data_IF_105151104356
#
_entry.id   IF_105151104356
#
_cell.length_a   1.000
_cell.length_b   1.000
_cell.length_c   1.000
_cell.angle_alpha   90.00
_cell.angle_beta   90.00
_cell.angle_gamma   90.00
#
_symmetry.space_group_name_H-M   'P 1'
#
loop_
_entity.id
_entity.type
_entity.pdbx_description
1 polymer ?
#
# COMPACT_ATOMS: atom_id res chain seq x y z
N UNK A 1 18.54 12.33 -2.04
CA UNK A 1 17.32 12.78 -2.29
C UNK A 1 16.97 12.17 -3.76
N UNK A 2 16.03 10.91 -2.59
CA UNK A 2 15.24 10.03 -3.68
C UNK A 2 14.08 10.77 -4.57
N UNK A 3 14.31 10.73 -5.98
CA UNK A 3 13.40 11.52 -6.87
C UNK A 3 12.00 10.84 -6.41
N UNK A 4 10.62 11.86 -6.48
CA UNK A 4 9.36 11.62 -6.52
C UNK A 4 8.82 10.58 -7.51
N UNK A 5 8.90 9.28 -7.19
CA UNK A 5 7.59 8.63 -8.40
C UNK A 5 7.19 9.37 -9.31
N UNK A 6 7.16 9.13 -10.35
CA UNK A 6 6.31 9.50 -11.52
C UNK A 6 4.63 9.07 -11.07
N UNK A 7 3.86 10.31 -11.29
CA UNK A 7 3.00 10.49 -10.94
C UNK A 7 2.13 10.48 -9.62
N UNK A 8 3.27 10.32 -8.54
CA UNK A 8 2.69 10.80 -7.33
C UNK A 8 2.60 11.75 -6.82
N UNK A 9 2.97 12.83 -7.63
CA UNK A 9 1.71 14.15 -7.02
C UNK A 9 2.02 15.23 -8.13
N UNK A 10 1.10 15.86 -7.60
CA UNK A 10 0.33 16.88 -8.40
C UNK A 10 0.70 18.62 -8.14
N UNK A 11 1.19 19.95 -8.90
CA UNK A 11 0.39 20.67 -8.70
C UNK A 11 -0.80 21.33 -8.86
N UNK A 12 -0.95 21.93 -7.51
CA UNK A 12 -2.42 22.47 -7.91
C UNK A 12 -2.16 24.31 -7.26
N UNK A 13 -3.18 25.17 -7.31
CA UNK A 13 -3.18 26.26 -6.85
C UNK A 13 -4.40 26.12 -5.47
N UNK A 14 -4.12 26.38 -4.67
CA UNK A 14 -4.47 26.41 -3.23
C UNK A 14 -4.91 28.13 -2.18
N UNK A 15 -6.28 27.87 -2.36
CA UNK A 15 -6.06 29.21 -1.23
C UNK A 15 -6.33 29.08 0.14
N UNK A 16 -5.49 29.87 0.70
CA UNK A 16 -4.79 29.93 2.22
C UNK A 16 -5.75 30.86 2.61
N UNK A 17 -6.65 30.21 3.69
CA UNK A 17 -7.20 31.33 5.02
C UNK A 17 -6.62 31.27 6.02
N UNK A 18 -6.79 32.69 6.75
CA UNK A 18 -7.88 33.58 6.84
C UNK A 18 -7.35 34.63 5.73
N UNK A 19 -6.07 34.55 5.01
CA UNK A 19 -5.52 35.29 4.05
C UNK A 19 -6.34 35.81 2.67
N UNK A 20 -6.94 34.70 1.85
CA UNK A 20 -7.55 34.73 0.67
C UNK A 20 -6.55 34.87 -0.16
N UNK A 21 -5.29 34.37 0.08
CA UNK A 21 -4.38 34.49 -1.04
C UNK A 21 -4.22 33.14 -1.86
N UNK A 22 -3.96 33.11 -2.86
CA UNK A 22 -3.49 31.93 -3.64
C UNK A 22 -2.57 31.62 -4.20
N UNK A 23 -1.95 30.32 -3.75
CA UNK A 23 -0.39 29.98 -4.11
C UNK A 23 -0.32 28.67 -4.77
N UNK A 24 0.67 28.35 -5.29
CA UNK A 24 1.25 26.79 -5.99
C UNK A 24 1.58 25.77 -4.65
N UNK A 25 0.72 24.42 -4.26
CA UNK A 25 1.29 23.30 -3.65
C UNK A 25 1.50 22.18 -4.26
N UNK A 26 2.33 21.59 -3.31
CA UNK A 26 2.20 19.85 -4.27
C UNK A 26 1.27 19.44 -3.24
N UNK A 27 0.07 18.32 -3.83
CA UNK A 27 -0.44 17.66 -3.30
C UNK A 27 0.04 16.49 -3.83
N UNK A 28 -0.36 14.73 -2.59
CA UNK A 28 -0.35 13.29 -3.23
C UNK A 28 -1.15 12.96 -4.31
N UNK A 29 -0.81 12.86 -5.31
CA UNK A 29 -2.05 11.55 -6.36
C UNK A 29 -2.40 10.70 -5.30
N UNK A 30 -3.85 10.48 -5.46
CA UNK A 30 -4.45 9.30 -4.78
C UNK A 30 -5.22 8.92 -6.14
N UNK A 31 -5.05 7.49 -6.70
CA UNK A 31 -5.84 6.31 -7.49
C UNK A 31 -6.34 5.46 -7.24
N UNK A 32 -7.39 4.61 -7.33
CA UNK A 32 -7.94 3.05 -7.15
C UNK A 32 -6.70 2.06 -7.89
N UNK A 33 -6.43 1.55 -6.78
CA UNK A 33 -5.05 0.37 -7.36
C UNK A 33 -6.07 -1.51 -7.32
N UNK A 34 -6.22 -2.04 -8.39
CA UNK A 34 -6.78 -3.38 -8.06
C UNK A 34 -5.24 -4.19 -8.11
N UNK A 35 -5.70 -5.19 -7.01
CA UNK A 35 -4.96 -6.63 -6.97
C UNK A 35 -5.38 -7.65 -7.00
N UNK A 36 -4.43 -8.29 -7.73
CA UNK A 36 -5.01 -9.32 -8.62
C UNK A 36 -3.65 -10.90 -7.97
N UNK A 37 -4.54 -11.83 -7.77
CA UNK A 37 -3.48 -12.82 -7.64
C UNK A 37 -4.21 -14.34 -8.34
N UNK A 38 -3.23 -14.90 -8.97
CA UNK A 38 -3.18 -15.80 -9.67
C UNK A 38 -4.25 -15.94 -11.13
N UNK A 39 -4.47 -14.31 -11.09
CA UNK A 39 -5.41 -14.28 -13.01
C UNK A 39 -7.06 -13.33 -11.82
N UNK A 40 -6.88 -13.50 -10.35
CA UNK A 40 -8.02 -13.43 -9.96
C UNK A 40 -8.06 -12.78 -8.50
N UNK A 41 -9.29 -11.19 -9.06
CA UNK A 41 -9.23 -9.94 -8.46
C UNK A 41 -9.60 -10.03 -7.12
N UNK A 42 -8.84 -9.54 -6.17
CA UNK A 42 -8.97 -9.80 -4.40
C UNK A 42 -8.82 -8.64 -3.75
N UNK A 43 -8.54 -7.40 -4.23
CA UNK A 43 -9.13 -6.51 -3.56
C UNK A 43 -8.87 -5.12 -4.52
N UNK A 44 -9.22 -4.08 -4.18
CA UNK A 44 -9.12 -2.83 -4.24
C UNK A 44 -8.70 -1.52 -3.39
N UNK A 45 -7.59 -1.01 -2.97
CA UNK A 45 -7.25 -0.03 -2.56
C UNK A 45 -7.13 1.31 -3.02
N UNK A 46 -7.10 2.49 -2.53
CA UNK A 46 -6.44 3.49 -2.97
C UNK A 46 -4.94 3.96 -2.49
N UNK A 47 -4.38 4.32 -3.35
CA UNK A 47 -2.64 4.08 -3.07
C UNK A 47 -2.07 5.60 -4.05
N UNK A 48 -1.14 5.70 -3.81
CA UNK A 48 -0.19 6.83 -4.54
C UNK A 48 0.34 5.88 -5.52
N UNK A 49 0.81 6.22 -6.64
CA UNK A 49 1.18 5.94 -7.64
C UNK A 49 2.68 5.30 -7.48
N UNK A 50 3.25 4.28 -7.66
CA UNK A 50 4.95 4.23 -7.94
C UNK A 50 5.46 3.02 -7.10
N UNK A 51 4.84 2.67 -6.35
CA UNK A 51 5.27 1.18 -5.78
C UNK A 51 4.01 0.24 -5.49
N UNK A 52 3.53 -0.20 -6.82
CA UNK A 52 2.41 -0.80 -6.94
C UNK A 52 2.51 -2.26 -6.66
N UNK A 53 3.84 -2.90 -6.93
CA UNK A 53 4.12 -4.26 -6.62
C UNK A 53 4.99 -4.50 -5.31
N UNK A 54 5.47 -3.46 -4.80
CA UNK A 54 6.03 -3.10 -3.07
C UNK A 54 4.83 -3.36 -2.50
N UNK A 55 3.30 -2.85 -2.50
CA UNK A 55 2.05 -2.33 -1.94
C UNK A 55 1.31 -3.73 -2.09
N UNK A 56 1.36 -4.37 -3.28
CA UNK A 56 0.64 -5.35 -3.71
C UNK A 56 1.68 -7.05 -2.42
N UNK A 57 2.56 -6.83 -2.59
CA UNK A 57 3.02 -7.73 -1.81
C UNK A 57 3.12 -7.65 -0.21
N UNK A 58 3.14 -6.41 -0.24
CA UNK A 58 2.84 -6.44 1.52
C UNK A 58 1.51 -6.55 1.79
N UNK A 59 0.35 -6.01 1.20
CA UNK A 59 -0.75 -6.01 1.27
C UNK A 59 -1.00 -7.75 1.77
N UNK A 60 -0.39 -8.73 0.26
CA UNK A 60 -1.21 -10.20 0.36
C UNK A 60 -0.43 -10.83 1.58
N UNK A 61 1.03 -10.42 2.15
CA UNK A 61 1.81 -10.53 3.46
C UNK A 61 1.38 -10.90 4.73
N UNK A 62 0.12 -9.03 4.82
CA UNK A 62 -0.71 -9.01 5.88
C UNK A 62 -1.53 -9.67 5.72
N UNK A 63 -2.24 -10.30 4.60
CA UNK A 63 -3.69 -10.82 4.43
C UNK A 63 -3.12 -12.68 5.17
N UNK A 64 -1.80 -12.84 5.66
CA UNK A 64 -1.48 -14.46 5.77
C UNK A 64 -1.20 -15.13 4.88
N UNK A 65 -0.76 -14.48 3.44
CA UNK A 65 -0.28 -15.35 2.13
C UNK A 65 1.32 -15.13 2.49
N UNK A 66 1.83 -15.72 1.18
CA UNK A 66 3.32 -15.86 1.04
C UNK A 66 3.39 -15.73 -0.72
N UNK A 67 3.42 -14.03 -1.15
CA UNK A 67 3.27 -14.03 -2.53
C UNK A 67 4.64 -14.18 -2.91
N UNK A 68 5.14 -14.51 -3.97
CA UNK A 68 6.36 -14.82 -4.83
C UNK A 68 7.08 -13.98 -5.45
N UNK A 69 5.88 -13.41 -6.14
CA UNK A 69 6.36 -11.52 -6.97
C UNK A 69 5.10 -10.95 -7.36
N UNK A 70 5.14 -10.11 -7.56
CA UNK A 70 4.05 -8.90 -7.92
C UNK A 70 4.52 -8.07 -9.51
N UNK A 71 4.11 -7.83 -10.47
CA UNK A 71 4.19 -7.00 -11.61
C UNK A 71 3.41 -6.49 -12.09
N UNK A 72 3.46 -5.36 -13.22
CA UNK A 72 2.22 -4.09 -13.57
C UNK A 72 2.00 -5.26 -15.25
N UNK A 73 1.32 -5.89 -15.36
CA UNK A 73 1.06 -6.63 -16.74
C UNK A 73 0.95 -5.44 -18.08
N UNK A 74 1.39 -5.37 -19.04
CA UNK A 74 1.25 -4.23 -20.21
C UNK A 74 -0.23 -4.85 -21.15
N UNK A 75 -1.16 -5.77 -20.72
CA UNK A 75 -1.99 -6.15 -21.00
C UNK A 75 -3.21 -6.12 -20.17
N UNK A 76 -3.12 -5.85 -18.96
CA UNK A 76 -3.89 -5.17 -17.69
C UNK A 76 -4.13 -3.70 -18.03
N UNK A 77 -5.19 -3.80 -17.52
CA UNK A 77 -6.05 -2.56 -17.07
C UNK A 77 -5.14 -1.52 -16.17
N UNK A 78 -5.00 -0.20 -16.52
CA UNK A 78 -4.04 0.93 -15.95
C UNK A 78 -4.72 0.52 -14.41
N UNK A 79 -3.70 0.73 -13.48
CA UNK A 79 -4.22 0.74 -11.72
C UNK A 79 -4.08 -1.06 -11.89
N UNK A 80 -3.72 -1.65 -12.40
CA UNK A 80 -4.01 -3.02 -11.62
C UNK A 80 -2.34 -3.55 -11.68
N UNK A 81 -2.44 -4.41 -10.42
CA UNK A 81 -1.05 -5.33 -10.31
C UNK A 81 -1.08 -6.52 -10.33
N UNK A 82 -0.68 -7.37 -10.83
CA UNK A 82 -0.93 -8.84 -11.08
C UNK A 82 0.46 -9.51 -9.91
N UNK A 83 -0.22 -10.39 -8.69
CA UNK A 83 0.79 -11.05 -7.51
C UNK A 83 0.42 -12.55 -8.26
N UNK A 84 1.89 -13.37 -7.73
CA UNK A 84 1.86 -14.89 -7.34
C UNK A 84 1.56 -15.32 -5.75
N UNK A 85 0.82 -16.31 -5.39
CA UNK A 85 1.05 -17.00 -4.47
C UNK A 85 0.70 -18.40 -4.17
N UNK A 86 1.95 -19.12 -4.07
CA UNK A 86 1.62 -20.40 -3.94
C UNK A 86 0.48 -21.21 -3.22
N UNK A 87 0.04 -20.93 -1.80
CA UNK A 87 -1.18 -20.87 -0.96
C UNK A 87 -2.34 -20.15 -0.96
N UNK A 88 -2.53 -19.63 -2.26
CA UNK A 88 -3.71 -18.71 -3.03
C UNK A 88 -4.97 -19.85 -2.97
N UNK A 89 -6.12 -19.21 -1.94
CA UNK A 89 -7.45 -19.43 -2.09
C UNK A 89 -8.49 -18.62 -2.36
N UNK A 90 -8.70 -18.30 -3.50
CA UNK A 90 -9.51 -17.79 -3.69
C UNK A 90 -11.40 -17.57 -3.31
N UNK A 91 -11.46 -18.55 -2.59
CA UNK A 91 -12.75 -18.56 -1.59
C UNK A 91 -12.27 -18.39 -0.52
N UNK A 92 -11.36 -17.92 0.40
CA UNK A 92 -10.79 -17.63 1.22
C UNK A 92 -10.66 -16.00 1.71
N UNK A 93 -10.14 -15.44 0.07
CA UNK A 93 -10.04 -14.02 0.13
C UNK A 93 -10.72 -13.63 -0.53
N UNK A 94 -12.32 -13.77 -0.82
CA UNK A 94 -13.18 -13.27 -1.88
C UNK A 94 -14.45 -12.49 -0.50
N UNK A 95 -13.71 -12.48 0.46
CA UNK A 95 -14.62 -11.69 1.59
C UNK A 95 -14.57 -9.91 1.26
N UNK A 96 -14.85 -9.62 0.40
CA UNK A 96 -15.08 -8.24 -0.03
C UNK A 96 -14.22 -6.87 0.40
N UNK A 97 -13.39 -6.66 -0.96
CA UNK A 97 -11.71 -6.30 -0.66
C UNK A 97 -12.10 -5.13 -1.42
N UNK A 98 -13.03 -4.10 -1.09
CA UNK A 98 -12.57 -2.39 -1.25
C UNK A 98 -12.47 -2.23 0.23
N UNK A 99 -11.05 -1.65 0.27
CA UNK A 99 -10.91 -1.33 1.57
C UNK A 99 -10.92 0.32 1.18
N UNK A 100 -11.39 1.36 1.77
CA UNK A 100 -11.48 2.34 2.34
C UNK A 100 -11.07 2.90 3.14
N UNK A 101 -10.07 2.14 4.20
CA UNK A 101 -8.84 3.25 5.14
C UNK A 101 -7.86 2.34 5.51
N UNK A 102 -7.14 2.92 5.81
CA UNK A 102 -5.46 2.79 6.01
C UNK A 102 -5.11 1.46 7.08
N UNK A 103 -6.38 1.16 7.90
CA UNK A 103 -5.85 0.20 8.76
C UNK A 103 -6.88 -1.07 7.95
N UNK A 104 -7.32 -1.26 6.87
CA UNK A 104 -7.26 -2.77 6.69
C UNK A 104 -8.61 -3.33 6.79
N UNK A 105 -9.27 -2.90 7.43
CA UNK A 105 -10.58 -3.86 8.66
C UNK A 105 -11.76 -2.90 7.99
N UNK A 106 -12.07 -1.90 7.09
CA UNK A 106 -12.98 -1.77 6.74
C UNK A 106 -13.16 -2.35 5.46
N UNK A 107 -14.08 -3.64 5.24
CA UNK A 107 -14.28 -4.43 4.16
C UNK A 107 -14.40 -6.06 4.77
N UNK A 108 -13.81 -6.46 5.92
CA UNK A 108 -13.92 -7.68 6.78
C UNK A 108 -14.88 -7.69 7.26
N UNK A 109 -16.06 -8.43 6.56
CA UNK A 109 -17.50 -8.23 6.88
C UNK A 109 -18.00 -9.42 8.60
N UNK A 110 -16.62 -9.95 8.71
CA UNK A 110 -16.74 -10.93 10.38
C UNK A 110 -15.59 -10.75 11.27
N UNK A 111 -15.89 -10.43 12.48
CA UNK A 111 -14.84 -10.29 13.62
C UNK A 111 -13.56 -11.38 13.47
N UNK A 112 -13.93 -12.55 12.91
CA UNK A 112 -13.01 -13.68 12.08
C UNK A 112 -11.82 -13.25 11.25
N UNK A 113 -12.35 -12.70 10.78
CA UNK A 113 -11.22 -11.96 9.23
C UNK A 113 -10.65 -11.06 9.91
N UNK A 114 -10.68 -10.59 10.46
CA UNK A 114 -9.39 -9.48 11.16
C UNK A 114 -8.25 -10.08 11.64
N UNK A 115 -8.99 -11.32 12.14
CA UNK A 115 -7.60 -12.28 12.76
C UNK A 115 -7.03 -13.14 11.38
N UNK A 116 -5.52 -13.07 11.28
CA UNK A 116 -4.75 -13.56 10.44
C UNK A 116 -4.20 -14.53 11.74
N UNK A 117 -4.36 -16.24 11.05
CA UNK A 117 -3.14 -17.37 11.63
C UNK A 117 -2.29 -16.90 11.13
N UNK A 118 -0.83 -16.47 12.01
CA UNK A 118 0.29 -16.84 11.82
C UNK A 118 1.02 -17.98 12.07
N UNK A 119 1.83 -18.49 11.48
CA UNK A 119 2.83 -19.20 12.11
C UNK A 119 3.48 -18.77 13.43
N UNK A 120 3.84 -19.47 14.63
CA UNK A 120 4.83 -19.36 15.50
C UNK A 120 6.21 -19.02 14.89
N UNK A 121 7.10 -17.60 15.08
CA UNK A 121 7.87 -17.68 14.66
C UNK A 121 9.36 -18.32 15.71
N UNK A 122 9.57 -19.24 15.11
CA UNK A 122 10.29 -19.95 15.68
C UNK A 122 12.25 -19.27 15.28
N UNK A 123 12.33 -18.15 15.45
CA UNK A 123 13.58 -17.48 14.97
C UNK A 123 14.00 -17.27 16.41
N UNK A 124 15.66 -17.87 16.71
CA UNK A 124 16.77 -16.96 17.07
C UNK A 124 16.87 -15.92 17.10
N UNK A 125 16.64 -15.30 16.29
CA UNK A 125 16.63 -13.66 15.50
C UNK A 125 16.78 -12.48 16.95
N UNK A 126 17.44 -12.29 16.90
CA UNK A 126 17.45 -10.72 18.41
C UNK A 126 18.07 -10.05 17.05
N UNK A 127 17.23 -8.77 17.26
CA UNK A 127 17.12 -7.18 16.64
C UNK A 127 17.76 -6.23 17.82
N UNK A 128 18.75 -5.80 17.66
CA UNK A 128 19.43 -4.62 18.88
C UNK A 128 17.83 -3.52 18.45
N UNK A 129 17.58 -3.30 19.73
CA UNK A 129 17.03 -2.03 19.75
C UNK A 129 17.07 -0.58 19.41
N UNK A 130 18.28 -0.47 19.27
CA UNK A 130 18.93 0.95 17.96
C UNK A 130 18.72 0.67 16.71
N UNK A 131 18.35 -0.46 16.49
CA UNK A 131 18.10 -0.89 15.11
C UNK A 131 16.55 -0.55 14.97
N UNK A 132 15.42 -1.11 16.03
CA UNK A 132 14.39 -0.86 15.90
C UNK A 132 14.10 0.67 15.79
N UNK A 133 14.63 1.52 17.03
CA UNK A 133 14.24 2.45 16.97
C UNK A 133 14.87 3.99 16.54
N UNK A 134 15.19 3.16 15.04
CA UNK A 134 15.91 3.98 13.82
C UNK A 134 14.95 3.89 13.06
N UNK A 135 14.17 2.56 13.29
CA UNK A 135 13.04 2.36 11.67
C UNK A 135 12.29 3.56 11.28
N UNK A 136 11.73 4.48 11.95
CA UNK A 136 10.69 5.59 11.69
C UNK A 136 11.44 6.61 10.83
N UNK A 137 13.27 6.56 11.39
CA UNK A 137 13.64 8.08 10.58
C UNK A 137 14.41 7.34 9.03
N UNK A 138 13.86 5.58 9.09
CA UNK A 138 14.83 5.18 7.70
C UNK A 138 13.38 4.91 6.57
N UNK A 139 12.33 5.28 7.81
CA UNK A 139 10.79 4.77 6.92
C UNK A 139 10.82 6.35 6.30
N UNK A 140 10.93 7.69 6.87
CA UNK A 140 10.79 8.64 7.04
C UNK A 140 11.75 9.11 5.41
N UNK A 141 12.66 8.76 5.78
CA UNK A 141 13.93 9.04 4.48
C UNK A 141 13.68 7.79 3.10
N UNK A 142 12.73 7.05 3.10
CA UNK A 142 12.07 6.65 2.09
C UNK A 142 10.87 7.22 1.36
N UNK A 143 10.37 7.78 1.99
CA UNK A 143 9.11 8.48 1.81
C UNK A 143 9.21 10.12 0.74
N UNK A 144 9.16 9.96 -0.16
CA UNK A 144 9.63 11.33 -0.47
C UNK A 144 8.38 12.12 -1.30
N UNK A 145 7.71 11.46 -1.43
CA UNK A 145 6.25 12.26 -1.53
C UNK A 145 6.02 12.71 -0.85
N UNK A 146 5.85 11.91 0.84
CA UNK A 146 5.05 12.41 2.00
C UNK A 146 5.99 14.00 2.36
N UNK A 147 7.45 13.76 2.35
CA UNK A 147 8.34 14.76 2.04
C UNK A 147 7.68 16.40 1.70
N UNK A 148 7.66 15.30 0.92
CA UNK A 148 7.09 17.13 -0.56
C UNK A 148 5.85 17.65 -0.20
N UNK A 149 4.71 16.63 0.34
CA UNK A 149 3.08 16.84 0.23
C UNK A 149 2.53 16.72 1.23
N UNK A 150 2.99 15.90 2.26
CA UNK A 150 2.41 15.98 3.65
C UNK A 150 1.20 14.53 3.39
N UNK A 151 1.32 14.11 2.22
CA UNK A 151 0.38 13.06 2.15
C UNK A 151 1.22 11.82 1.34
N UNK A 152 0.79 10.27 1.71
CA UNK A 152 1.34 9.17 1.06
C UNK A 152 0.20 8.41 -0.07
#
# INVERSE_FOLDING_TARGET
MNALPPYSAARIDVLRLPGGWTERDEVAVEEPLEIRVNGEAVAVTMRTPGHDEELALGFLLSEGLSPVEASLPADLAANTVEATAEDFDAETLRRNFYTSSSCGVCGKGALEAVAVEAPRVESDLRVPIDVVSALPDRLRASQPTFTATGGL
#
